data_IF_227200625670
#
_entry.id   IF_227200625670
#
_cell.length_a   1.000
_cell.length_b   1.000
_cell.length_c   1.000
_cell.angle_alpha   90.00
_cell.angle_beta   90.00
_cell.angle_gamma   90.00
#
_symmetry.space_group_name_H-M   'P 1'
#
loop_
_entity.id
_entity.type
_entity.pdbx_description
1 polymer ?
#
# COMPACT_ATOMS: atom_id res chain seq x y z
N UNK A 1 6.45 5.98 17.06
CA UNK A 1 6.83 7.20 18.10
C UNK A 1 7.45 5.68 18.82
N UNK A 2 8.72 5.81 19.19
CA UNK A 2 9.81 5.13 19.76
C UNK A 2 9.31 5.39 21.17
N UNK A 3 8.65 4.95 22.09
CA UNK A 3 8.44 4.89 23.60
C UNK A 3 9.76 4.12 24.54
N UNK A 4 10.72 5.16 25.28
CA UNK A 4 11.84 4.56 25.23
C UNK A 4 11.29 4.80 27.33
N UNK A 5 11.97 3.67 28.08
CA UNK A 5 12.19 3.67 29.57
C UNK A 5 12.74 5.46 30.10
N UNK A 6 14.49 5.52 29.29
CA UNK A 6 14.65 6.73 29.44
C UNK A 6 13.66 8.25 29.40
N UNK A 7 12.74 8.35 28.91
CA UNK A 7 12.18 9.64 28.26
C UNK A 7 11.01 9.47 29.59
N UNK A 8 10.47 8.41 30.01
CA UNK A 8 9.51 8.84 30.66
C UNK A 8 9.97 8.62 32.44
N UNK A 9 11.54 8.00 32.35
CA UNK A 9 12.17 8.68 33.55
C UNK A 9 12.43 9.89 33.87
N UNK A 10 12.95 10.78 32.43
CA UNK A 10 12.63 12.50 32.60
C UNK A 10 11.58 12.85 32.40
N UNK A 11 10.35 12.94 31.93
CA UNK A 11 9.11 13.04 32.46
C UNK A 11 8.56 12.68 33.81
N UNK A 12 8.71 11.56 34.55
CA UNK A 12 8.51 11.41 36.03
C UNK A 12 9.65 12.22 37.14
N UNK A 13 10.86 12.46 36.63
CA UNK A 13 11.77 13.51 37.37
C UNK A 13 12.50 14.32 36.42
N UNK A 14 12.55 15.61 36.35
CA UNK A 14 13.73 15.82 35.55
C UNK A 14 14.46 16.44 35.93
N UNK A 15 14.76 16.22 37.12
CA UNK A 15 16.14 16.19 37.33
C UNK A 15 17.05 14.33 37.57
N UNK A 16 17.62 14.67 36.08
CA UNK A 16 18.26 13.02 36.12
C UNK A 16 18.81 12.36 36.81
N UNK A 17 17.16 11.19 37.41
CA UNK A 17 18.22 10.03 38.76
C UNK A 17 18.59 8.70 38.42
N UNK A 18 19.72 8.64 38.10
CA UNK A 18 20.25 7.58 37.70
C UNK A 18 19.46 6.50 38.45
N UNK A 19 18.95 6.68 39.97
CA UNK A 19 18.52 5.94 40.36
C UNK A 19 16.95 5.28 39.98
N UNK A 20 16.22 6.46 39.59
CA UNK A 20 14.71 6.25 39.45
C UNK A 20 14.74 5.24 37.90
N UNK A 21 15.52 5.81 37.14
CA UNK A 21 16.04 4.67 35.89
C UNK A 21 16.36 3.42 35.95
N UNK A 22 17.24 2.68 36.79
CA UNK A 22 17.61 1.95 37.12
C UNK A 22 16.11 0.89 37.60
N UNK A 23 15.65 1.40 38.99
CA UNK A 23 14.10 1.49 39.65
C UNK A 23 13.38 0.94 38.07
N UNK A 24 13.12 1.59 37.48
CA UNK A 24 12.42 1.20 36.38
C UNK A 24 12.41 0.32 35.06
N UNK A 25 14.00 0.10 34.81
CA UNK A 25 14.20 -0.59 34.44
C UNK A 25 14.15 -2.27 34.39
N UNK A 26 14.58 -2.43 36.17
CA UNK A 26 13.95 -3.28 36.97
C UNK A 26 12.88 -4.21 36.78
N UNK A 27 12.06 -3.27 37.26
CA UNK A 27 10.37 -3.64 37.34
C UNK A 27 10.06 -3.95 35.49
N UNK A 28 10.11 -3.16 34.55
CA UNK A 28 10.41 -3.26 33.73
C UNK A 28 10.48 -4.69 32.76
N UNK A 29 11.88 -5.44 33.33
CA UNK A 29 12.43 -6.59 33.14
C UNK A 29 11.76 -7.68 33.69
N UNK A 30 11.30 -7.47 35.11
CA UNK A 30 10.61 -8.07 36.11
C UNK A 30 9.04 -9.01 35.29
N UNK A 31 8.52 -7.44 35.21
CA UNK A 31 7.15 -8.04 34.38
C UNK A 31 7.03 -8.19 33.17
N UNK A 32 8.48 -8.23 32.68
CA UNK A 32 8.52 -8.37 31.07
C UNK A 32 7.04 -7.26 30.11
N UNK A 33 7.52 -5.79 30.74
CA UNK A 33 6.41 -5.36 30.10
C UNK A 33 6.99 -4.62 28.69
N UNK A 34 8.14 -4.11 28.29
CA UNK A 34 8.24 -4.23 27.03
C UNK A 34 7.72 -5.11 25.71
N UNK A 35 8.02 -6.22 26.24
CA UNK A 35 7.46 -7.82 25.56
C UNK A 35 5.82 -7.58 25.38
N UNK A 36 5.07 -7.56 26.49
CA UNK A 36 4.02 -7.15 26.26
C UNK A 36 3.26 -5.97 25.59
N UNK A 37 3.88 -4.89 25.89
CA UNK A 37 3.05 -3.49 25.21
C UNK A 37 3.55 -4.04 23.62
N UNK A 38 4.62 -4.36 23.02
CA UNK A 38 4.99 -4.88 21.99
C UNK A 38 3.79 -5.70 21.26
N UNK A 39 3.52 -6.74 22.27
CA UNK A 39 2.97 -8.20 21.28
C UNK A 39 1.13 -7.53 21.89
N UNK A 40 0.86 -6.01 22.48
CA UNK A 40 -0.26 -5.12 22.49
C UNK A 40 -0.51 -4.76 21.12
N UNK A 41 0.46 -3.93 20.92
CA UNK A 41 0.94 -3.17 19.71
C UNK A 41 0.57 -3.69 18.52
N UNK A 42 1.15 -5.44 18.47
CA UNK A 42 1.12 -5.94 17.07
C UNK A 42 -0.47 -6.29 16.83
N UNK A 43 -0.82 -6.80 18.25
CA UNK A 43 -2.39 -7.10 18.01
C UNK A 43 -3.21 -6.30 17.60
N UNK A 44 -2.99 -4.69 18.32
CA UNK A 44 -3.82 -3.24 17.85
C UNK A 44 -3.38 -3.55 16.06
N UNK A 45 -2.32 -3.36 15.97
CA UNK A 45 -1.94 -3.73 14.44
C UNK A 45 -2.83 -4.70 13.30
N UNK A 46 -3.44 -5.73 14.34
CA UNK A 46 -3.61 -6.60 13.82
C UNK A 46 -4.76 -6.47 13.34
N UNK A 47 -5.92 -6.31 14.01
CA UNK A 47 -7.52 -5.48 14.41
C UNK A 47 -7.81 -4.19 13.79
N UNK A 48 -6.94 -3.40 13.67
CA UNK A 48 -7.24 -2.27 12.45
C UNK A 48 -6.93 -2.88 11.16
N UNK A 49 -5.90 -3.69 10.97
CA UNK A 49 -6.14 -4.00 9.11
C UNK A 49 -7.04 -4.98 9.12
N UNK A 50 -7.36 -5.66 10.06
CA UNK A 50 -8.85 -6.15 9.83
C UNK A 50 -10.20 -5.99 9.56
N UNK A 51 -10.14 -4.36 10.38
CA UNK A 51 -11.32 -3.91 10.37
C UNK A 51 -11.39 -2.93 8.89
N UNK A 52 -10.31 -2.22 8.61
CA UNK A 52 -10.25 -2.00 7.12
C UNK A 52 -10.24 -2.67 6.31
N UNK A 53 -9.69 -3.74 6.31
CA UNK A 53 -10.18 -4.66 4.90
C UNK A 53 -11.34 -4.80 4.50
N UNK A 54 -12.52 -5.13 6.01
CA UNK A 54 -13.76 -5.40 6.22
C UNK A 54 -14.69 -3.89 5.72
N UNK A 55 -14.15 -2.56 5.91
CA UNK A 55 -14.52 -1.65 5.44
C UNK A 55 -14.24 -1.27 3.99
N UNK A 56 -12.95 -1.61 3.55
CA UNK A 56 -12.72 -1.93 2.03
C UNK A 56 -14.20 -2.71 1.62
N UNK A 57 -14.24 -3.77 1.55
CA UNK A 57 -14.95 -4.64 1.21
C UNK A 57 -16.62 -3.57 1.08
N UNK A 58 -16.79 -3.31 2.61
CA UNK A 58 -18.34 -2.74 2.30
C UNK A 58 -18.36 -1.71 1.14
N UNK A 59 -17.34 -0.85 1.31
CA UNK A 59 -17.21 0.11 0.52
C UNK A 59 -17.45 -0.33 -0.90
N UNK A 60 -16.83 -0.86 -0.98
CA UNK A 60 -16.93 -1.53 -2.61
C UNK A 60 -18.16 -1.76 -3.19
N UNK A 61 -19.17 -2.84 -2.14
CA UNK A 61 -20.01 -3.04 -2.49
C UNK A 61 -21.09 -2.23 -2.59
N UNK A 62 -20.75 -1.09 -1.86
CA UNK A 62 -21.65 -0.08 -1.55
C UNK A 62 -21.75 0.82 -3.15
N UNK A 63 -20.51 1.31 -3.93
CA UNK A 63 -20.17 1.53 -4.70
C UNK A 63 -20.33 0.89 -6.24
N UNK A 64 -20.50 -0.35 -5.76
CA UNK A 64 -20.96 -1.40 -6.86
C UNK A 64 -22.22 -1.28 -6.74
N UNK A 65 -23.18 -1.03 -5.97
CA UNK A 65 -24.88 -0.46 -5.71
C UNK A 65 -25.24 0.31 -6.36
N UNK A 66 -24.53 1.13 -6.21
CA UNK A 66 -24.45 2.83 -6.84
C UNK A 66 -24.27 3.25 -8.03
N UNK A 67 -23.39 2.25 -8.51
CA UNK A 67 -23.01 2.31 -9.89
C UNK A 67 -24.21 1.26 -11.06
N UNK A 68 -24.97 0.03 -10.53
CA UNK A 68 -25.85 -0.46 -10.86
C UNK A 68 -26.85 0.60 -11.00
N UNK A 69 -27.30 0.83 -10.13
CA UNK A 69 -28.26 2.20 -9.80
C UNK A 69 -28.25 3.46 -10.87
N UNK A 70 -27.04 3.72 -10.82
CA UNK A 70 -26.92 4.76 -11.84
C UNK A 70 -27.01 4.37 -13.16
N UNK A 71 -26.44 3.14 -13.40
CA UNK A 71 -26.39 2.45 -14.98
C UNK A 71 -28.15 2.56 -15.08
N UNK A 72 -29.01 2.16 -14.28
CA UNK A 72 -29.98 1.41 -14.32
C UNK A 72 -30.89 2.74 -14.53
N UNK A 73 -30.39 4.16 -13.86
CA UNK A 73 -31.13 5.14 -13.85
C UNK A 73 -30.57 5.68 -15.63
N UNK A 74 -29.89 5.61 -15.72
CA UNK A 74 -29.24 6.40 -16.86
C UNK A 74 -29.30 5.42 -18.12
N UNK A 75 -29.60 4.39 -18.41
CA UNK A 75 -30.20 3.30 -19.38
C UNK A 75 -31.91 3.60 -19.32
N UNK A 76 -32.66 3.54 -17.96
CA UNK A 76 -33.73 4.37 -18.36
C UNK A 76 -34.27 5.36 -18.87
N UNK A 77 -33.21 6.68 -18.85
CA UNK A 77 -32.96 8.17 -19.14
C UNK A 77 -32.67 8.00 -20.80
N UNK A 78 -31.94 7.18 -21.37
CA UNK A 78 -31.09 7.25 -22.86
C UNK A 78 -32.77 5.82 -23.56
N UNK A 79 -33.07 5.24 -22.72
CA UNK A 79 -34.61 4.72 -23.18
C UNK A 79 -36.38 5.74 -23.19
N UNK A 80 -35.60 6.21 -22.63
CA UNK A 80 -36.83 7.79 -22.33
C UNK A 80 -36.51 9.06 -23.43
N UNK A 81 -34.80 8.70 -23.98
CA UNK A 81 -34.40 9.86 -25.33
C UNK A 81 -34.64 8.87 -26.20
N UNK A 82 -34.75 7.88 -26.40
CA UNK A 82 -34.76 6.64 -27.47
C UNK A 82 -36.27 6.75 -28.09
N UNK A 83 -36.72 7.94 -27.94
CA UNK A 83 -37.88 8.08 -28.58
C UNK A 83 -37.76 8.53 -30.50
N UNK A 84 -36.75 8.52 -30.75
CA UNK A 84 -36.06 8.11 -32.74
C UNK A 84 -34.80 7.67 -32.46
N UNK A 85 -34.26 6.55 -32.23
CA UNK A 85 -32.81 6.17 -32.69
C UNK A 85 -33.40 5.11 -32.99
N UNK A 86 -33.83 4.89 -34.35
CA UNK A 86 -33.35 3.45 -34.69
C UNK A 86 -32.19 3.14 -35.30
N UNK A 87 -31.87 1.94 -35.25
CA UNK A 87 -30.49 1.70 -35.32
C UNK A 87 -29.76 2.08 -36.81
N UNK A 88 -30.34 2.27 -37.80
CA UNK A 88 -30.86 2.56 -39.05
C UNK A 88 -30.28 3.85 -39.07
N UNK A 89 -30.49 4.80 -37.93
CA UNK A 89 -30.42 6.32 -37.61
C UNK A 89 -29.09 6.63 -37.07
N UNK A 90 -28.43 5.59 -36.11
CA UNK A 90 -27.37 6.12 -35.70
C UNK A 90 -25.82 5.90 -36.52
N UNK A 91 -25.06 6.76 -36.24
CA UNK A 91 -24.25 7.32 -37.02
C UNK A 91 -22.72 6.48 -37.13
N UNK A 92 -21.97 5.77 -37.70
CA UNK A 92 -21.10 4.88 -37.83
C UNK A 92 -20.08 4.90 -36.43
N UNK A 93 -19.81 6.61 -36.43
CA UNK A 93 -18.82 6.65 -35.33
C UNK A 93 -19.50 6.89 -34.25
N UNK A 94 -21.11 7.00 -33.58
CA UNK A 94 -21.86 6.84 -32.71
C UNK A 94 -21.60 4.98 -32.45
N UNK A 95 -21.86 4.41 -33.23
CA UNK A 95 -21.81 2.88 -33.06
C UNK A 95 -20.50 2.69 -32.40
N UNK A 96 -19.71 3.19 -33.37
CA UNK A 96 -17.83 2.86 -32.69
C UNK A 96 -17.86 3.40 -31.46
N UNK A 97 -18.39 4.38 -30.81
CA UNK A 97 -17.98 4.90 -29.69
C UNK A 97 -18.84 4.27 -28.88
N UNK A 98 -19.87 3.76 -28.95
CA UNK A 98 -20.90 2.88 -28.07
C UNK A 98 -20.30 1.67 -27.83
N UNK A 99 -19.70 0.70 -29.13
CA UNK A 99 -18.70 -0.07 -28.49
C UNK A 99 -17.69 -0.41 -28.00
N UNK A 100 -16.75 1.06 -28.16
CA UNK A 100 -15.56 1.34 -27.45
C UNK A 100 -15.93 1.17 -26.13
N UNK A 101 -16.83 2.04 -25.77
CA UNK A 101 -17.70 2.33 -24.14
C UNK A 101 -17.98 1.29 -23.43
N UNK A 102 -18.47 -0.11 -24.27
CA UNK A 102 -19.10 -1.15 -24.03
C UNK A 102 -17.96 -1.60 -23.41
N UNK A 103 -17.08 -2.25 -24.45
CA UNK A 103 -15.55 -2.95 -24.25
C UNK A 103 -14.63 -2.24 -23.16
N UNK A 104 -14.49 -0.90 -22.94
CA UNK A 104 -13.89 -0.46 -21.68
C UNK A 104 -14.95 -0.98 -20.31
N UNK A 105 -16.48 -0.65 -20.34
CA UNK A 105 -17.04 -1.19 -19.29
C UNK A 105 -16.45 -2.66 -18.81
N UNK A 106 -17.12 -3.21 -20.04
CA UNK A 106 -16.39 -4.66 -19.57
C UNK A 106 -15.57 -5.29 -19.12
N UNK A 107 -14.59 -4.68 -19.59
CA UNK A 107 -12.75 -4.51 -19.33
C UNK A 107 -12.92 -4.79 -17.50
N UNK A 108 -13.10 -2.90 -17.18
CA UNK A 108 -13.39 -2.53 -16.12
C UNK A 108 -14.13 -3.74 -15.02
N UNK A 109 -14.87 -3.67 -15.41
CA UNK A 109 -15.75 -5.08 -14.79
C UNK A 109 -15.28 -6.04 -14.52
N UNK A 110 -14.74 -6.70 -15.43
CA UNK A 110 -14.11 -7.60 -15.57
C UNK A 110 -12.39 -7.61 -14.81
N UNK A 111 -11.86 -6.19 -14.22
CA UNK A 111 -10.30 -5.67 -13.47
C UNK A 111 -9.70 -6.18 -14.69
N UNK A 112 -10.33 -6.20 -16.11
CA UNK A 112 -8.67 -5.95 -16.75
C UNK A 112 -8.25 -4.67 -17.34
N UNK A 113 -6.58 -4.25 -17.11
CA UNK A 113 -6.67 -2.75 -17.10
C UNK A 113 -6.89 -2.20 -18.52
N UNK A 114 -7.40 -1.12 -18.53
CA UNK A 114 -8.20 -0.64 -19.97
C UNK A 114 -6.66 -0.27 -20.41
N UNK A 115 -5.70 0.49 -20.30
CA UNK A 115 -4.38 0.68 -20.69
C UNK A 115 -3.56 0.01 -19.74
N UNK A 116 -2.58 -0.89 -20.46
CA UNK A 116 -1.11 -1.45 -20.00
C UNK A 116 -0.13 -0.39 -19.76
N UNK A 117 -0.15 0.00 -18.62
CA UNK A 117 0.63 1.38 -17.71
C UNK A 117 1.84 0.20 -17.17
N UNK A 118 2.38 0.29 -18.25
CA UNK A 118 4.17 0.01 -18.36
C UNK A 118 4.94 1.13 -17.26
N UNK A 119 4.49 0.77 -15.91
CA UNK A 119 5.49 1.15 -14.52
C UNK A 119 6.75 1.19 -15.41
N UNK A 120 7.62 1.86 -16.24
CA UNK A 120 8.55 1.89 -16.55
C UNK A 120 8.67 3.04 -15.24
N UNK A 121 9.27 2.68 -14.29
CA UNK A 121 9.41 3.09 -12.84
C UNK A 121 11.32 3.32 -13.15
N UNK A 122 11.57 4.61 -13.64
CA UNK A 122 12.89 5.16 -13.50
C UNK A 122 12.98 5.33 -11.91
N UNK A 123 13.83 4.48 -11.37
CA UNK A 123 13.96 4.53 -9.71
C UNK A 123 14.91 5.74 -9.79
N UNK A 124 14.04 6.59 -9.40
CA UNK A 124 15.25 8.37 -9.01
C UNK A 124 15.11 8.01 -7.85
N UNK A 125 16.59 7.13 -7.45
CA UNK A 125 17.38 6.74 -5.92
C UNK A 125 18.30 8.06 -5.99
N UNK A 126 16.99 8.80 -5.65
CA UNK A 126 17.35 9.85 -4.21
C UNK A 126 17.42 9.32 -3.05
N UNK A 127 18.31 8.26 -3.12
CA UNK A 127 18.91 7.85 -1.79
C UNK A 127 19.65 8.75 -1.14
N UNK A 128 19.48 9.24 0.19
CA UNK A 128 20.05 9.67 0.92
C UNK A 128 21.36 9.26 0.94
N UNK A 129 21.78 10.19 -0.05
CA UNK A 129 23.86 9.94 -0.33
C UNK A 129 24.54 10.70 0.68
N UNK A 130 24.61 10.43 2.00
CA UNK A 130 24.95 10.21 3.15
C UNK A 130 25.80 8.59 3.51
N UNK A 131 25.58 7.72 3.48
CA UNK A 131 25.51 6.48 4.09
C UNK A 131 25.61 5.33 2.87
N UNK A 132 25.73 5.96 1.51
CA UNK A 132 26.43 4.70 0.93
C UNK A 132 27.90 4.58 0.27
N UNK A 133 28.26 5.56 0.72
CA UNK A 133 30.09 5.48 0.74
C UNK A 133 30.13 4.95 1.90
N UNK A 134 29.74 4.56 3.13
CA UNK A 134 30.49 4.15 4.00
C UNK A 134 30.23 2.74 4.23
N UNK A 135 29.32 2.65 3.79
CA UNK A 135 28.64 0.95 3.33
C UNK A 135 29.59 0.14 1.78
N UNK A 136 29.86 1.21 1.46
CA UNK A 136 30.56 0.77 0.08
C UNK A 136 32.20 0.46 0.44
N UNK A 137 32.76 1.12 1.25
CA UNK A 137 34.29 0.93 2.07
C UNK A 137 34.34 -0.31 3.21
N UNK A 138 33.44 -0.12 3.78
CA UNK A 138 33.33 -1.29 4.67
C UNK A 138 33.38 -2.86 4.22
N UNK A 139 34.57 -3.33 4.98
CA UNK A 139 35.36 -4.09 3.96
C UNK A 139 34.37 -5.40 3.81
N UNK A 140 33.48 -5.60 4.85
CA UNK A 140 32.80 -6.97 5.23
C UNK A 140 31.78 -6.83 3.96
N UNK A 141 31.26 -5.60 3.58
CA UNK A 141 30.14 -5.51 2.56
C UNK A 141 30.49 -5.86 0.88
N UNK A 142 31.81 -5.00 0.94
CA UNK A 142 32.77 -5.20 -0.11
C UNK A 142 32.83 -6.51 -1.09
N UNK A 143 33.24 -7.51 0.31
CA UNK A 143 33.50 -8.58 0.11
C UNK A 143 32.19 -9.83 -0.29
N UNK A 144 31.19 -9.52 0.24
CA UNK A 144 29.85 -10.01 0.14
C UNK A 144 29.56 -9.39 -1.61
N UNK A 145 29.17 -7.99 -1.87
CA UNK A 145 29.34 -7.60 -3.14
C UNK A 145 30.05 -8.30 -4.25
N UNK A 146 31.30 -8.80 -3.64
CA UNK A 146 31.79 -9.20 -4.41
C UNK A 146 31.38 -10.99 -5.31
N UNK A 147 31.29 -11.91 -3.62
CA UNK A 147 30.37 -12.70 -3.97
C UNK A 147 29.18 -12.98 -4.54
N UNK A 148 28.72 -11.96 -4.36
CA UNK A 148 27.07 -11.73 -5.26
C UNK A 148 27.35 -11.53 -6.46
N UNK A 149 28.67 -10.81 -7.10
CA UNK A 149 28.39 -10.22 -8.37
C UNK A 149 29.23 -12.13 -9.17
N UNK A 150 30.03 -12.73 -8.17
CA UNK A 150 30.64 -13.86 -8.72
C UNK A 150 29.35 -14.75 -9.33
N UNK A 151 28.36 -14.55 -8.27
CA UNK A 151 27.21 -15.80 -8.42
C UNK A 151 26.44 -15.37 -9.55
N UNK A 152 26.30 -14.45 -9.99
CA UNK A 152 25.47 -13.77 -10.81
C UNK A 152 26.48 -14.15 -12.19
N UNK A 153 27.40 -13.78 -12.50
CA UNK A 153 28.29 -14.12 -13.59
C UNK A 153 28.46 -15.26 -14.16
N UNK A 154 28.71 -16.65 -12.56
CA UNK A 154 28.33 -17.65 -12.84
C UNK A 154 26.88 -18.21 -13.04
N UNK A 155 26.32 -17.71 -12.98
CA UNK A 155 24.49 -18.33 -13.39
C UNK A 155 24.48 -17.90 -14.47
N UNK A 156 24.72 -16.95 -15.43
CA UNK A 156 24.74 -16.68 -16.79
C UNK A 156 25.40 -17.56 -17.94
N UNK A 157 26.16 -18.66 -17.42
CA UNK A 157 26.65 -19.75 -17.95
C UNK A 157 25.46 -20.78 -18.40
N UNK A 158 24.67 -20.79 -18.75
CA UNK A 158 23.77 -21.26 -19.21
C UNK A 158 22.69 -21.22 -20.64
#
# INVERSE_FOLDING_TARGET
MERSLSKVAEELAPAKTTPKLRQLKEWSSEDNWVSRVTAWDVEQDRLLRIEHQKAKKKMAKTHMDLAHLAEGRGAKKLHTINLDLNPEEMTVMEALKAIELGTKLERLTLGEPDTLIQHSESINTKTDCGNTEEILNDPETADLACKLFARICNGKKR
#
